data_IF_594191856470
#
_entry.id   IF_594191856470
#
_cell.length_a   1.000
_cell.length_b   1.000
_cell.length_c   1.000
_cell.angle_alpha   90.00
_cell.angle_beta   90.00
_cell.angle_gamma   90.00
#
_symmetry.space_group_name_H-M   'P 1'
#
loop_
_entity.id
_entity.type
_entity.pdbx_description
1 polymer ?
#
# COMPACT_ATOMS: atom_id res chain seq x y z
N UNK A 1 27.69 -3.33 -18.69
CA UNK A 1 26.04 -3.31 -18.90
C UNK A 1 25.47 -2.40 -17.31
N UNK A 2 26.07 -1.10 -17.33
CA UNK A 2 25.64 -0.16 -16.15
C UNK A 2 23.91 -0.53 -15.44
N UNK A 3 23.96 -1.31 -14.39
CA UNK A 3 22.45 -1.74 -13.95
C UNK A 3 22.31 -0.28 -12.66
N UNK A 4 21.29 0.77 -13.67
CA UNK A 4 20.62 1.61 -12.97
C UNK A 4 19.96 0.92 -12.23
N UNK A 5 20.29 1.37 -10.47
CA UNK A 5 19.41 1.22 -9.53
C UNK A 5 17.92 1.97 -9.92
N UNK A 6 16.78 1.32 -9.99
CA UNK A 6 15.23 2.11 -9.82
C UNK A 6 15.56 3.41 -8.58
N UNK A 7 15.34 4.09 -9.70
CA UNK A 7 15.67 5.69 -8.81
C UNK A 7 14.46 5.49 -7.56
N UNK A 8 14.71 6.06 -6.33
CA UNK A 8 14.07 6.44 -5.02
C UNK A 8 12.88 7.02 -5.15
N UNK A 9 11.70 6.67 -4.55
CA UNK A 9 10.64 7.34 -4.32
C UNK A 9 11.35 8.95 -3.95
N UNK A 10 11.37 9.89 -4.43
CA UNK A 10 11.91 11.10 -3.97
C UNK A 10 10.97 10.77 -2.63
N UNK A 11 11.79 11.79 -1.45
CA UNK A 11 11.58 11.67 0.02
C UNK A 11 9.34 12.14 0.15
N UNK A 12 9.98 13.27 -0.85
CA UNK A 12 8.36 13.91 -1.31
C UNK A 12 7.10 13.87 -2.38
N UNK A 13 7.38 12.21 -2.41
CA UNK A 13 5.89 11.77 -3.27
C UNK A 13 5.20 10.82 -2.35
N UNK A 14 4.69 11.43 -2.43
CA UNK A 14 2.98 10.33 -1.49
C UNK A 14 2.52 9.30 -2.15
N UNK A 15 2.74 8.22 -1.65
CA UNK A 15 2.48 7.02 -1.94
C UNK A 15 1.00 6.78 -2.24
N UNK A 16 -0.30 7.85 -2.10
CA UNK A 16 -1.42 8.06 -2.43
C UNK A 16 -1.55 8.73 -3.30
N UNK A 17 -0.84 9.30 -4.37
CA UNK A 17 -1.06 9.67 -5.31
C UNK A 17 -0.55 9.18 -6.07
N UNK A 18 0.02 7.86 -6.15
CA UNK A 18 0.89 7.15 -7.52
C UNK A 18 -0.55 6.41 -8.05
N UNK A 19 -1.18 5.86 -7.76
CA UNK A 19 -2.41 5.47 -8.35
C UNK A 19 -3.64 5.08 -7.65
N UNK A 20 -4.99 5.22 -8.11
CA UNK A 20 -6.39 5.25 -7.22
C UNK A 20 -6.46 4.03 -6.30
N UNK A 21 -5.76 2.88 -6.74
CA UNK A 21 -5.74 1.73 -5.67
C UNK A 21 -4.31 1.14 -5.79
N UNK A 22 -4.00 0.86 -4.49
CA UNK A 22 -2.77 0.14 -4.05
C UNK A 22 -3.50 -1.17 -3.71
N UNK A 23 -2.56 -2.46 -4.75
CA UNK A 23 -2.88 -3.73 -4.42
C UNK A 23 -2.43 -4.45 -3.06
N UNK A 24 -2.92 -4.85 -2.45
CA UNK A 24 -2.74 -5.51 -1.25
C UNK A 24 -2.66 -7.09 -1.12
N UNK A 25 -1.26 -7.85 -1.67
CA UNK A 25 -0.89 -8.76 -2.35
C UNK A 25 -0.48 -10.04 -0.87
N UNK A 26 -0.57 -10.75 -1.20
CA UNK A 26 -0.45 -11.86 -0.58
C UNK A 26 0.42 -13.32 -1.36
N UNK A 27 1.54 -13.59 -1.07
CA UNK A 27 2.41 -14.41 -2.06
C UNK A 27 2.56 -15.45 -1.13
N UNK A 28 2.89 -16.83 -1.57
CA UNK A 28 2.72 -17.93 -0.87
C UNK A 28 4.33 -18.42 -1.38
N UNK A 29 4.34 -18.04 -2.77
CA UNK A 29 6.10 -18.41 -3.57
C UNK A 29 6.04 -17.06 -4.08
N UNK A 30 7.64 -17.04 -3.76
CA UNK A 30 8.55 -15.95 -4.55
C UNK A 30 8.39 -16.08 -6.00
N UNK A 31 8.39 -16.71 -6.57
CA UNK A 31 8.64 -16.93 -7.87
C UNK A 31 7.55 -16.31 -9.00
N UNK A 32 6.20 -16.41 -8.36
CA UNK A 32 4.88 -15.58 -8.68
C UNK A 32 5.20 -14.06 -8.53
N UNK A 33 6.27 -13.59 -7.75
CA UNK A 33 6.18 -11.84 -7.61
C UNK A 33 6.54 -11.26 -8.68
N UNK A 34 7.54 -11.32 -9.31
CA UNK A 34 7.56 -10.57 -10.93
C UNK A 34 6.69 -10.75 -12.03
N UNK A 35 6.46 -12.00 -12.23
CA UNK A 35 4.93 -11.74 -13.16
C UNK A 35 3.68 -11.26 -12.81
N UNK A 36 3.37 -11.30 -11.20
CA UNK A 36 2.08 -10.63 -10.83
C UNK A 36 2.40 -9.37 -11.07
N UNK A 37 3.66 -8.61 -10.59
CA UNK A 37 4.01 -7.19 -10.12
C UNK A 37 4.16 -6.22 -11.92
N UNK A 38 4.36 -7.62 -13.04
CA UNK A 38 4.28 -7.01 -14.26
C UNK A 38 3.16 -6.77 -14.93
N UNK A 39 2.28 -7.46 -14.53
CA UNK A 39 1.21 -7.32 -14.62
C UNK A 39 0.28 -6.98 -14.36
N UNK A 40 0.17 -5.79 -12.81
CA UNK A 40 0.02 -5.15 -12.31
C UNK A 40 0.07 -3.58 -12.75
N UNK A 41 1.49 -3.40 -12.65
CA UNK A 41 2.15 -2.22 -13.43
C UNK A 41 1.81 -2.19 -14.80
N UNK A 42 1.58 -3.36 -16.00
CA UNK A 42 1.08 -3.02 -16.90
C UNK A 42 -0.58 -2.57 -16.92
N UNK A 43 -1.24 -3.05 -15.88
CA UNK A 43 -2.72 -2.87 -15.53
C UNK A 43 -2.59 -1.14 -15.00
N UNK A 44 -1.73 -0.47 -14.86
CA UNK A 44 -1.75 0.94 -14.69
C UNK A 44 -1.47 0.67 -12.90
N UNK A 45 -1.60 0.13 -12.24
CA UNK A 45 -1.23 -0.03 -10.89
C UNK A 45 0.15 -0.16 -10.25
N UNK A 46 0.97 0.91 -10.18
CA UNK A 46 2.66 0.76 -10.06
C UNK A 46 3.04 0.41 -8.75
N UNK A 47 2.14 1.00 -7.60
CA UNK A 47 2.28 1.23 -6.14
C UNK A 47 2.06 -0.37 -5.98
N UNK A 48 3.08 -1.31 -5.38
CA UNK A 48 2.37 -2.58 -5.01
C UNK A 48 2.75 -2.86 -3.37
N UNK A 49 1.48 -2.89 -2.61
CA UNK A 49 1.95 -3.36 -1.37
C UNK A 49 1.87 -5.32 -1.06
N UNK A 50 3.31 -5.54 -1.29
CA UNK A 50 3.18 -6.98 -0.15
C UNK A 50 3.28 -7.43 0.94
N UNK A 51 2.84 -8.23 1.53
CA UNK A 51 1.87 -8.12 3.16
C UNK A 51 2.99 -9.33 3.61
N UNK A 52 3.97 -8.96 4.76
CA UNK A 52 4.50 -10.01 5.52
C UNK A 52 3.83 -10.79 6.29
N UNK A 53 2.97 -11.68 5.51
CA UNK A 53 2.03 -12.79 5.94
C UNK A 53 2.47 -13.93 5.67
N UNK A 54 3.82 -14.22 4.88
CA UNK A 54 4.05 -15.44 4.65
C UNK A 54 5.38 -15.01 4.56
N UNK A 55 6.24 -16.82 4.47
CA UNK A 55 7.54 -16.82 4.40
C UNK A 55 8.42 -16.35 3.32
N UNK A 56 7.76 -16.29 2.25
CA UNK A 56 8.10 -15.66 0.63
C UNK A 56 7.97 -14.09 0.63
N UNK A 57 7.44 -13.52 1.67
CA UNK A 57 6.99 -11.90 1.70
C UNK A 57 8.27 -10.96 1.00
N UNK A 58 9.72 -10.98 1.81
CA UNK A 58 11.14 -10.48 1.48
C UNK A 58 11.84 -11.22 0.18
N UNK A 59 11.62 -11.85 -0.10
CA UNK A 59 12.35 -12.74 -1.45
C UNK A 59 11.19 -12.50 -2.46
N UNK A 60 9.93 -12.30 -2.34
CA UNK A 60 8.98 -11.38 -3.25
C UNK A 60 9.51 -10.14 -3.56
N UNK A 61 9.34 -9.03 -2.27
CA UNK A 61 9.91 -8.03 -2.55
C UNK A 61 11.81 -7.64 -3.32
N UNK A 62 12.19 -8.28 -2.80
CA UNK A 62 13.16 -7.97 -3.15
C UNK A 62 13.27 -8.68 -5.11
N UNK A 63 12.49 -9.73 -5.25
CA UNK A 63 12.65 -9.87 -6.51
C UNK A 63 11.71 -8.94 -7.61
N UNK A 64 10.70 -8.60 -7.40
CA UNK A 64 9.80 -7.07 -7.60
C UNK A 64 10.77 -6.12 -7.61
N UNK A 65 11.41 -5.68 -6.74
CA UNK A 65 12.64 -4.63 -6.62
C UNK A 65 13.80 -4.68 -7.52
N UNK A 66 14.27 -5.67 -7.92
CA UNK A 66 15.75 -6.17 -8.79
C UNK A 66 14.83 -6.07 -10.40
N UNK A 67 13.98 -7.09 -10.77
CA UNK A 67 13.51 -7.06 -11.92
C UNK A 67 11.83 -6.25 -12.98
N UNK A 68 11.17 -5.31 -11.76
CA UNK A 68 10.29 -4.61 -12.63
C UNK A 68 10.65 -3.43 -12.17
N UNK A 69 11.28 -2.58 -12.69
CA UNK A 69 11.31 -1.38 -12.68
C UNK A 69 10.43 -0.54 -12.75
N UNK A 70 9.56 -0.52 -13.45
CA UNK A 70 8.27 0.22 -13.24
C UNK A 70 7.14 0.29 -12.00
N UNK A 71 7.61 -0.49 -11.20
CA UNK A 71 7.08 -1.18 -9.56
C UNK A 71 7.39 -0.47 -8.50
N UNK A 72 6.56 0.02 -7.84
CA UNK A 72 6.87 0.66 -6.69
C UNK A 72 6.23 -0.24 -5.52
N UNK A 73 7.41 -1.00 -5.30
CA UNK A 73 7.04 -2.10 -4.22
C UNK A 73 7.41 -1.75 -2.54
N UNK A 74 6.19 -2.07 -2.09
CA UNK A 74 6.31 -1.76 -0.52
C UNK A 74 5.72 -2.93 0.18
N UNK A 75 6.32 -2.87 1.46
CA UNK A 75 5.84 -3.90 2.39
C UNK A 75 4.58 -3.53 3.74
N UNK A 76 3.82 -4.28 3.24
CA UNK A 76 2.59 -4.54 4.29
C UNK A 76 2.79 -5.49 5.38
N UNK A 77 1.81 -5.03 6.61
CA UNK A 77 2.02 -5.76 7.60
C UNK A 77 3.15 -5.63 8.48
N UNK A 78 4.02 -4.72 8.45
CA UNK A 78 5.29 -3.72 9.39
C UNK A 78 4.67 -3.78 10.63
N UNK A 79 5.01 -4.57 11.24
CA UNK A 79 4.86 -4.63 12.86
C UNK A 79 5.66 -4.49 13.98
N UNK A 80 6.71 -4.12 13.51
CA UNK A 80 8.68 -4.10 14.09
C UNK A 80 9.34 -3.46 13.95
N UNK A 81 10.01 -3.08 14.13
CA UNK A 81 11.30 -2.42 14.25
C UNK A 81 12.40 -3.12 13.28
N UNK A 82 12.47 -4.68 13.17
CA UNK A 82 13.43 -5.65 12.61
C UNK A 82 12.14 -5.50 11.49
N UNK A 83 10.91 -5.63 10.83
CA UNK A 83 10.35 -5.66 10.28
C UNK A 83 10.44 -4.65 8.85
N UNK A 84 10.67 -3.37 9.43
CA UNK A 84 11.31 -1.96 8.96
C UNK A 84 13.00 -2.13 8.45
N UNK A 85 13.66 -2.78 9.28
CA UNK A 85 15.10 -2.82 8.50
C UNK A 85 15.02 -4.13 7.73
N UNK A 86 14.27 -5.05 7.47
CA UNK A 86 14.60 -6.72 6.82
C UNK A 86 13.81 -6.24 4.96
N UNK A 87 12.29 -5.22 5.22
CA UNK A 87 11.78 -4.77 4.29
C UNK A 87 12.47 -4.17 3.39
N UNK A 88 13.24 -2.59 4.24
CA UNK A 88 14.02 -1.65 3.81
C UNK A 88 15.08 -2.14 2.80
N UNK A 89 16.04 -3.43 3.45
CA UNK A 89 17.12 -3.92 3.13
C UNK A 89 16.52 -4.88 2.11
N UNK A 90 15.47 -5.58 1.62
CA UNK A 90 15.34 -6.34 0.50
C UNK A 90 14.43 -5.08 -0.37
N UNK A 91 14.57 -4.02 -0.14
CA UNK A 91 14.01 -2.67 -1.60
C UNK A 91 12.69 -2.49 -1.75
N UNK A 92 12.37 -2.52 -0.35
CA UNK A 92 10.71 -2.00 -0.41
C UNK A 92 11.22 -0.13 -0.38
N UNK A 93 10.09 0.26 -1.03
CA UNK A 93 10.28 1.95 -1.20
C UNK A 93 9.16 2.59 -0.31
N UNK A 94 8.10 1.53 0.32
CA UNK A 94 7.30 2.05 0.96
C UNK A 94 7.42 1.32 2.08
N UNK A 95 6.31 1.93 3.70
CA UNK A 95 6.05 0.68 4.42
C UNK A 95 4.39 1.30 4.41
N UNK A 96 4.03 0.23 5.09
CA UNK A 96 2.25 -0.11 5.51
C UNK A 96 2.60 -0.73 6.84
N UNK A 97 2.06 -0.20 8.23
CA UNK A 97 1.38 -1.19 9.41
C UNK A 97 -0.42 -1.16 9.20
N UNK A 98 -0.93 -2.04 9.89
CA UNK A 98 -2.11 -2.48 10.53
C UNK A 98 -2.32 -1.35 11.80
N UNK A 99 -1.42 -0.77 12.21
CA UNK A 99 -1.22 -0.16 13.40
C UNK A 99 -0.35 0.35 13.49
N UNK A 100 0.10 1.10 14.96
CA UNK A 100 1.49 1.86 14.99
C UNK A 100 1.42 1.64 16.45
N UNK A 101 2.87 1.67 17.17
CA UNK A 101 3.61 1.84 18.29
C UNK A 101 4.74 3.17 18.27
N UNK A 102 5.58 3.63 19.29
CA UNK A 102 5.96 4.79 19.11
C UNK A 102 7.53 4.36 18.76
N UNK A 103 8.04 2.82 18.70
CA UNK A 103 8.91 1.88 18.96
C UNK A 103 8.88 1.56 17.30
N UNK A 104 7.80 1.30 16.77
CA UNK A 104 7.22 0.79 15.59
C UNK A 104 7.19 2.39 14.46
N UNK A 105 6.59 3.30 14.93
CA UNK A 105 6.97 4.64 14.58
C UNK A 105 8.47 4.91 14.31
N UNK A 106 8.81 5.31 15.57
CA UNK A 106 10.03 5.63 15.41
C UNK A 106 11.42 4.83 14.50
N UNK A 107 10.97 3.64 14.06
CA UNK A 107 11.73 2.85 13.45
C UNK A 107 11.20 3.41 11.57
N UNK A 108 10.32 3.37 11.30
CA UNK A 108 9.69 3.88 10.49
C UNK A 108 10.72 5.05 9.81
N UNK A 109 9.85 6.23 10.48
CA UNK A 109 10.67 7.41 10.53
C UNK A 109 12.00 7.63 10.09
N UNK A 110 13.05 6.45 10.91
CA UNK A 110 14.34 6.76 10.69
C UNK A 110 14.88 5.76 9.17
N UNK A 111 13.77 4.83 8.97
CA UNK A 111 14.09 4.15 7.43
C UNK A 111 14.47 5.40 6.35
N UNK A 112 13.87 6.30 6.69
CA UNK A 112 13.71 7.51 5.53
C UNK A 112 12.96 7.37 4.21
N UNK A 113 12.16 6.04 4.02
CA UNK A 113 11.14 5.83 2.79
C UNK A 113 9.49 5.81 3.89
N UNK A 114 9.10 6.46 2.08
CA UNK A 114 7.66 6.78 2.79
C UNK A 114 6.49 5.44 3.97
N UNK A 115 5.98 6.48 4.14
CA UNK A 115 5.19 5.20 5.46
C UNK A 115 3.97 5.29 6.02
N UNK A 116 2.61 4.57 5.96
CA UNK A 116 1.55 4.68 6.04
C UNK A 116 0.92 4.24 7.28
N UNK A 117 1.27 4.72 8.54
CA UNK A 117 1.06 4.09 9.35
C UNK A 117 -0.69 3.75 10.22
N UNK A 118 -0.96 2.23 10.45
CA UNK A 118 -2.87 2.74 10.63
C UNK A 118 -3.21 2.87 11.34
N UNK A 119 -4.47 3.67 11.65
CA UNK A 119 -5.36 4.17 12.21
C UNK A 119 -6.52 3.55 12.42
N UNK A 120 -7.60 3.90 13.52
CA UNK A 120 -9.05 3.02 13.11
C UNK A 120 -9.68 4.40 14.08
N UNK A 121 -9.13 4.83 14.79
CA UNK A 121 -9.55 6.07 15.75
C UNK A 121 -9.10 7.57 15.53
N UNK A 122 -9.97 8.50 15.68
CA UNK A 122 -9.37 10.18 15.93
C UNK A 122 -8.42 10.43 16.59
N UNK A 123 -8.08 9.84 17.98
CA UNK A 123 -7.12 10.01 19.40
C UNK A 123 -6.14 8.98 18.47
N UNK A 124 -5.88 8.13 17.45
CA UNK A 124 -4.38 7.86 16.74
C UNK A 124 -4.12 8.42 15.60
N UNK A 125 -5.14 9.47 15.04
CA UNK A 125 -4.82 10.43 14.14
C UNK A 125 -4.47 11.79 14.46
N UNK A 126 -4.71 11.88 15.61
CA UNK A 126 -4.35 13.40 16.04
C UNK A 126 -3.01 12.88 16.80
N UNK A 127 -2.46 11.83 17.36
CA UNK A 127 -1.21 11.67 17.98
C UNK A 127 -0.11 11.73 16.74
N UNK A 128 -0.76 10.97 15.81
CA UNK A 128 0.25 11.06 14.56
C UNK A 128 0.25 12.36 14.00
N UNK A 129 -0.79 13.20 13.96
CA UNK A 129 -0.96 14.73 13.35
C UNK A 129 0.54 15.84 14.35
N UNK A 130 0.39 15.38 15.69
CA UNK A 130 1.64 15.45 16.57
C UNK A 130 2.67 15.51 15.78
N UNK A 131 3.30 14.29 15.68
CA UNK A 131 4.34 14.22 15.40
C UNK A 131 4.72 14.28 13.59
N UNK A 132 3.67 15.14 12.89
CA UNK A 132 3.84 15.70 11.66
C UNK A 132 3.74 13.93 10.66
N UNK A 133 2.94 13.59 11.25
CA UNK A 133 2.93 12.24 10.11
C UNK A 133 1.25 12.51 9.19
N UNK A 134 0.78 12.87 8.32
CA UNK A 134 0.10 13.46 8.09
C UNK A 134 -0.64 12.35 6.78
N UNK A 135 -0.24 11.61 6.33
CA UNK A 135 -0.78 10.27 5.55
C UNK A 135 -0.58 9.00 6.20
N UNK A 136 -2.01 8.63 6.29
CA UNK A 136 -1.97 6.97 6.89
C UNK A 136 -2.91 6.13 6.44
N UNK A 137 -3.14 4.93 7.06
CA UNK A 137 -3.73 3.77 6.57
C UNK A 137 -5.05 3.93 7.60
N UNK A 138 -6.26 3.77 6.95
CA UNK A 138 -7.58 3.52 7.68
C UNK A 138 -7.83 2.35 7.15
N UNK A 139 -7.77 1.85 8.81
CA UNK A 139 -7.70 -0.09 8.91
C UNK A 139 -8.24 -0.46 10.02
N UNK A 140 -9.03 -1.07 10.09
CA UNK A 140 -10.13 -1.82 9.16
C UNK A 140 -11.23 -1.26 8.66
N UNK A 141 -11.29 -0.56 7.12
CA UNK A 141 -11.75 0.62 6.80
C UNK A 141 -13.34 0.44 7.00
N UNK A 142 -13.91 -0.34 6.43
CA UNK A 142 -15.32 -0.95 6.38
C UNK A 142 -15.61 -1.38 7.94
N UNK A 143 -15.18 -1.92 8.73
CA UNK A 143 -15.29 -2.18 10.38
C UNK A 143 -15.08 -1.15 11.23
N UNK A 144 -14.33 -0.31 10.93
CA UNK A 144 -14.38 0.57 11.61
C UNK A 144 -15.24 2.38 11.66
N UNK A 145 -16.13 1.95 10.64
CA UNK A 145 -17.05 3.16 9.52
C UNK A 145 -17.28 3.67 8.68
N UNK A 146 -16.16 3.38 8.14
CA UNK A 146 -15.94 3.42 6.29
C UNK A 146 -15.95 5.08 6.05
N UNK A 147 -17.02 4.93 4.98
CA UNK A 147 -16.77 6.48 4.29
C UNK A 147 -17.23 7.51 5.64
N UNK A 148 -18.88 6.74 5.84
CA UNK A 148 -19.15 7.72 7.08
C UNK A 148 -17.90 8.62 7.74
N UNK A 149 -17.24 7.37 8.67
CA UNK A 149 -16.17 7.73 9.45
C UNK A 149 -15.38 8.84 9.13
N UNK A 150 -14.95 8.78 7.65
CA UNK A 150 -13.71 9.21 6.95
C UNK A 150 -14.15 10.69 6.98
N UNK A 151 -15.40 11.22 6.29
CA UNK A 151 -16.23 12.14 5.81
C UNK A 151 -16.49 13.15 7.34
N UNK A 152 -16.49 12.30 8.65
CA UNK A 152 -16.70 12.95 9.86
C UNK A 152 -15.29 13.50 10.05
N UNK A 153 -14.52 12.96 9.84
CA UNK A 153 -12.79 13.11 9.68
C UNK A 153 -12.22 14.54 9.42
N UNK A 154 -13.01 14.95 8.14
CA UNK A 154 -12.72 16.33 7.35
C UNK A 154 -12.38 17.51 7.39
N UNK A 155 -13.34 17.58 7.64
CA UNK A 155 -13.40 19.33 9.01
C UNK A 155 -12.67 19.17 9.87
N UNK A 156 -12.89 18.35 11.08
CA UNK A 156 -11.97 18.61 12.29
C UNK A 156 -10.60 18.16 12.02
N UNK A 157 -10.04 17.12 11.45
CA UNK A 157 -8.72 16.90 10.95
C UNK A 157 -8.53 17.29 9.07
N UNK A 158 -8.28 18.47 8.79
CA UNK A 158 -8.74 18.42 7.29
C UNK A 158 -6.99 18.03 6.46
N UNK A 159 -5.97 18.07 7.61
CA UNK A 159 -4.49 17.89 6.47
C UNK A 159 -4.21 16.29 6.98
N UNK A 160 -5.13 15.56 7.59
CA UNK A 160 -4.98 14.39 7.22
C UNK A 160 -5.70 13.69 6.02
N UNK A 161 -4.63 12.84 5.34
CA UNK A 161 -4.69 11.90 3.83
C UNK A 161 -4.76 10.57 4.44
N UNK A 162 -6.04 9.68 3.87
CA UNK A 162 -5.97 8.48 4.21
C UNK A 162 -5.78 7.21 2.58
N UNK A 163 -5.26 6.17 3.20
CA UNK A 163 -6.06 5.09 2.35
C UNK A 163 -6.61 4.22 2.93
N UNK A 164 -7.69 4.18 2.91
CA UNK A 164 -8.57 2.88 3.67
C UNK A 164 -8.18 1.67 2.90
N UNK A 165 -8.43 0.58 3.95
CA UNK A 165 -8.10 -0.77 3.67
C UNK A 165 -8.71 -1.19 4.39
N UNK A 166 -9.48 -2.09 3.70
CA UNK A 166 -10.11 -3.79 5.00
C UNK A 166 -11.31 -3.55 4.34
N UNK A 167 -12.25 -4.53 3.72
CA UNK A 167 -13.69 -4.66 3.15
C UNK A 167 -14.19 -3.61 2.04
N UNK A 168 -12.64 -3.38 1.61
CA UNK A 168 -13.12 -2.37 0.38
C UNK A 168 -13.16 -3.14 -1.00
N UNK A 169 -14.01 -2.93 -2.03
CA UNK A 169 -14.64 -3.77 -3.22
C UNK A 169 -14.58 -2.85 -4.39
N UNK A 170 -14.92 -3.50 -5.95
CA UNK A 170 -14.89 -2.12 -6.86
C UNK A 170 -16.11 -1.71 -6.81
N UNK A 171 -17.03 -2.15 -6.34
CA UNK A 171 -18.64 -1.49 -5.75
C UNK A 171 -18.74 -0.34 -4.75
N UNK A 172 -17.34 -0.21 -3.92
CA UNK A 172 -17.64 0.46 -2.78
C UNK A 172 -16.20 1.26 -2.72
N UNK A 173 -15.22 1.14 -3.83
CA UNK A 173 -14.07 1.96 -3.96
C UNK A 173 -13.96 3.35 -4.23
N UNK A 174 -15.21 3.91 -5.45
CA UNK A 174 -15.66 5.23 -5.68
C UNK A 174 -15.75 6.01 -4.79
N UNK A 175 -16.91 5.44 -3.96
CA UNK A 175 -17.20 6.26 -2.58
C UNK A 175 -16.52 6.62 -1.89
N UNK A 176 -15.14 6.03 -1.80
CA UNK A 176 -14.49 6.18 -0.73
C UNK A 176 -12.93 7.24 -1.41
N UNK A 177 -12.89 6.85 -3.03
CA UNK A 177 -11.93 8.28 -3.68
C UNK A 177 -12.86 9.24 -4.02
N UNK A 178 -14.03 9.46 -3.75
CA UNK A 178 -14.63 10.72 -4.04
C UNK A 178 -14.66 11.49 -2.30
N UNK A 179 -13.78 11.06 -1.35
CA UNK A 179 -14.25 11.93 -0.60
C UNK A 179 -12.47 12.54 -0.31
N UNK A 180 -12.62 14.06 0.17
CA UNK A 180 -11.76 14.57 0.22
C UNK A 180 -10.04 14.38 0.82
N UNK A 181 -10.27 14.15 1.88
CA UNK A 181 -9.37 13.24 2.50
C UNK A 181 -9.08 11.87 2.12
N UNK A 182 -8.70 11.35 0.94
CA UNK A 182 -8.63 10.18 0.87
C UNK A 182 -7.58 10.27 -0.32
N UNK A 183 -6.48 9.83 -0.59
CA UNK A 183 -5.70 9.78 -1.22
C UNK A 183 -6.15 8.48 -2.77
N UNK A 184 -5.79 7.27 -1.93
CA UNK A 184 -5.85 5.98 -3.03
C UNK A 184 -7.05 4.98 -1.74
N UNK A 185 -7.28 3.90 -2.52
CA UNK A 185 -7.95 2.51 -1.24
C UNK A 185 -6.59 1.90 -1.78
N UNK A 186 -6.46 0.88 -0.51
CA UNK A 186 -5.92 -0.59 -0.60
C UNK A 186 -7.14 -1.50 -1.06
N UNK A 187 -6.59 -3.01 -1.95
CA UNK A 187 -7.47 -3.68 -1.76
C UNK A 187 -6.96 -4.88 -2.82
N UNK A 188 -7.43 -6.30 -2.92
CA UNK A 188 -7.11 -7.13 -2.87
C UNK A 188 -7.38 -7.70 -4.39
N UNK A 189 -8.80 -7.37 -4.77
CA UNK A 189 -9.72 -7.60 -5.53
C UNK A 189 -9.36 -8.05 -7.11
N UNK A 190 -8.05 -7.05 -7.23
CA UNK A 190 -7.18 -6.87 -8.66
C UNK A 190 -6.40 -8.42 -8.76
N UNK A 191 -6.11 -9.15 -7.23
CA UNK A 191 -5.03 -9.86 -7.55
C UNK A 191 -6.04 -11.01 -6.81
N UNK A 192 -7.18 -11.92 -7.17
CA UNK A 192 -7.76 -12.80 -6.41
C UNK A 192 -6.43 -14.24 -6.78
N UNK A 193 -7.18 -15.04 -5.00
CA UNK A 193 -6.20 -15.92 -4.89
C UNK A 193 -6.20 -17.10 -6.49
N UNK A 194 -7.36 -17.35 -6.58
CA UNK A 194 -7.20 -18.45 -8.05
C UNK A 194 -6.55 -18.05 -9.19
N UNK A 195 -6.31 -16.56 -9.55
CA UNK A 195 -5.77 -16.06 -10.61
C UNK A 195 -4.38 -15.98 -10.73
N UNK A 196 -4.06 -16.19 -8.93
CA UNK A 196 -2.84 -16.35 -8.81
C UNK A 196 -2.02 -18.04 -9.18
N UNK A 197 -2.63 -18.84 -8.16
CA UNK A 197 -2.81 -19.96 -8.14
C UNK A 197 -2.59 -20.59 -9.65
N UNK A 198 -3.67 -19.84 -11.05
CA UNK A 198 -3.38 -20.31 -12.04
C UNK A 198 -2.33 -19.66 -12.85
N UNK A 199 -1.55 -18.70 -12.56
CA UNK A 199 -1.09 -18.11 -13.13
C UNK A 199 -1.31 -16.88 -14.14
N UNK A 200 -2.73 -16.59 -14.25
CA UNK A 200 -3.55 -16.07 -14.99
C UNK A 200 -3.37 -14.56 -14.77
N UNK A 201 -2.14 -14.06 -15.17
CA UNK A 201 -1.79 -13.04 -15.38
C UNK A 201 -2.28 -12.36 -16.02
N UNK A 202 -2.69 -12.54 -17.23
CA UNK A 202 -3.67 -11.87 -18.03
C UNK A 202 -5.05 -10.85 -17.42
N UNK A 203 -5.88 -11.89 -16.35
CA UNK A 203 -6.78 -11.66 -15.28
C UNK A 203 -6.30 -10.41 -15.21
N UNK A 204 -5.29 -10.68 -13.81
CA UNK A 204 -4.65 -9.78 -12.90
C UNK A 204 -4.65 -8.17 -13.87
N UNK A 205 -3.67 -8.03 -15.21
CA UNK A 205 -3.49 -7.26 -15.86
C UNK A 205 -4.69 -6.15 -16.21
N UNK A 206 -5.93 -6.93 -16.51
CA UNK A 206 -7.70 -7.17 -16.80
C UNK A 206 -8.25 -5.88 -15.20
N UNK A 207 -7.82 -6.83 -14.59
CA UNK A 207 -8.34 -6.29 -12.99
C UNK A 207 -7.77 -4.76 -12.62
N UNK A 208 -6.61 -4.68 -12.86
CA UNK A 208 -5.41 -4.03 -12.65
C UNK A 208 -5.91 -2.64 -13.38
N UNK A 209 -6.34 -2.99 -14.67
CA UNK A 209 -6.48 -2.01 -15.67
C UNK A 209 -8.09 -0.95 -15.57
N UNK A 210 -9.19 -2.04 -14.52
CA UNK A 210 -10.57 -1.92 -14.78
C UNK A 210 -10.38 -1.16 -12.97
N UNK A 211 -9.02 -0.82 -12.16
CA UNK A 211 -8.94 -1.00 -10.89
C UNK A 211 -8.33 0.66 -10.75
N UNK A 212 -7.16 0.93 -11.89
CA UNK A 212 -6.91 2.12 -12.15
C UNK A 212 -7.07 3.45 -12.95
N UNK A 213 -8.73 3.15 -13.61
CA UNK A 213 -9.96 3.75 -14.08
C UNK A 213 -10.62 4.30 -13.15
N UNK A 214 -10.68 3.99 -11.74
CA UNK A 214 -11.66 4.47 -11.04
C UNK A 214 -11.37 5.94 -10.61
N UNK A 215 -10.31 6.24 -10.72
CA UNK A 215 -9.78 7.85 -10.74
C UNK A 215 -9.98 8.54 -12.38
N UNK A 216 -10.89 8.59 -13.13
CA UNK A 216 -11.13 9.26 -14.29
C UNK A 216 -12.03 10.35 -14.13
#
# INVERSE_FOLDING_TARGET
MTSSAPAALPASASVLDLAPVVPVVVLEDAADAVPLARALVAGGLPAIEVTLRTAAALDAIRAIAAEVPGAVVGAGTVISARNVTETVSAGARFLVSPGWTDTLLDAMEASGVPFLPGVSTTSEVVALLERGVTEMKFFPAEAAGGTAYLKALSSPLPQARFCPTGGISPASAPAYLALPNVGCVGGSWMVPGDAIASKDWARVERLAREASALRG
#
